data_IF_945524568433
#
_entry.id   IF_945524568433
#
_cell.length_a   1.000
_cell.length_b   1.000
_cell.length_c   1.000
_cell.angle_alpha   90.00
_cell.angle_beta   90.00
_cell.angle_gamma   90.00
#
_symmetry.space_group_name_H-M   'P 1'
#
loop_
_entity.id
_entity.type
_entity.pdbx_description
1 polymer ?
#
# COMPACT_ATOMS: atom_id res chain seq x y z
N UNK A 1 -34.16 66.16 -37.52
CA UNK A 1 -34.53 66.51 -36.43
C UNK A 1 -34.06 65.49 -35.07
N UNK A 2 -33.22 66.05 -34.06
CA UNK A 2 -32.25 66.99 -33.50
C UNK A 2 -31.14 66.92 -33.25
N UNK A 3 -30.32 67.78 -33.62
CA UNK A 3 -29.29 68.82 -32.52
C UNK A 3 -28.53 67.96 -31.68
N UNK A 4 -26.99 68.48 -31.32
CA UNK A 4 -26.55 69.37 -30.70
C UNK A 4 -24.86 69.39 -30.77
N UNK A 5 -24.36 70.40 -30.66
CA UNK A 5 -23.29 71.27 -30.43
C UNK A 5 -22.51 71.10 -29.32
N UNK A 6 -21.55 70.31 -28.48
CA UNK A 6 -20.72 71.21 -27.51
C UNK A 6 -19.14 71.09 -27.52
N UNK A 7 -18.53 71.88 -27.47
CA UNK A 7 -17.15 72.24 -27.58
C UNK A 7 -16.66 71.94 -25.97
N UNK A 8 -15.25 71.82 -25.81
CA UNK A 8 -14.63 71.56 -24.86
C UNK A 8 -12.76 71.68 -25.17
N UNK A 9 -12.09 72.70 -24.75
CA UNK A 9 -10.49 72.98 -24.91
C UNK A 9 -9.87 72.91 -23.86
N UNK A 10 -8.37 72.39 -23.87
CA UNK A 10 -7.51 72.49 -23.05
C UNK A 10 -6.84 71.88 -22.02
N UNK A 11 -5.59 71.56 -21.61
CA UNK A 11 -4.44 72.32 -22.24
C UNK A 11 -3.30 71.10 -22.13
N UNK A 12 -2.03 71.75 -22.56
CA UNK A 12 -0.58 71.07 -22.89
C UNK A 12 0.09 71.16 -21.90
N UNK A 13 1.22 70.27 -21.34
CA UNK A 13 2.59 69.95 -20.85
C UNK A 13 3.30 69.57 -21.48
N UNK A 14 4.54 69.82 -22.25
CA UNK A 14 5.73 69.13 -22.57
C UNK A 14 6.38 69.39 -21.20
N UNK A 15 7.28 68.42 -20.58
CA UNK A 15 9.08 68.38 -20.40
C UNK A 15 9.62 67.72 -21.07
N UNK A 16 10.46 67.77 -21.87
CA UNK A 16 11.38 67.33 -21.88
C UNK A 16 12.80 68.00 -21.32
N UNK A 17 13.81 66.79 -21.08
CA UNK A 17 14.72 67.46 -19.91
C UNK A 17 15.30 66.25 -19.22
N UNK A 18 16.27 66.21 -19.90
CA UNK A 18 17.96 65.81 -19.70
C UNK A 18 18.03 64.57 -18.64
N UNK A 19 18.62 63.14 -18.38
CA UNK A 19 20.22 62.76 -18.37
C UNK A 19 20.39 62.37 -19.15
N UNK A 20 21.52 62.76 -19.92
CA UNK A 20 22.73 62.23 -20.08
C UNK A 20 24.14 63.05 -19.56
N UNK A 21 24.81 62.07 -19.11
CA UNK A 21 26.23 62.51 -18.66
C UNK A 21 26.57 61.76 -17.11
N UNK A 22 27.07 60.28 -17.05
CA UNK A 22 28.17 60.16 -16.39
C UNK A 22 27.49 58.27 -16.18
N UNK A 23 28.70 57.85 -17.60
CA UNK A 23 29.05 56.62 -17.54
C UNK A 23 30.27 56.82 -17.75
N UNK A 24 31.17 57.60 -16.53
CA UNK A 24 32.99 57.57 -16.83
C UNK A 24 33.58 57.66 -15.37
N UNK A 25 33.64 55.90 -14.45
CA UNK A 25 34.41 56.10 -13.57
C UNK A 25 34.13 54.50 -13.07
N UNK A 26 34.40 54.03 -12.31
CA UNK A 26 34.95 52.53 -12.35
C UNK A 26 33.75 51.89 -11.52
N UNK A 27 33.48 50.26 -12.22
CA UNK A 27 33.09 49.40 -11.61
C UNK A 27 32.60 49.10 -10.13
N UNK A 28 31.00 48.37 -9.64
CA UNK A 28 30.83 48.12 -8.42
C UNK A 28 29.54 48.30 -8.12
N UNK A 29 28.52 47.28 -8.05
CA UNK A 29 27.02 47.49 -7.88
C UNK A 29 27.03 46.21 -7.57
N UNK A 30 26.13 46.07 -6.34
CA UNK A 30 25.87 44.43 -5.30
C UNK A 30 24.46 44.09 -5.12
N UNK A 31 23.56 45.85 -5.04
CA UNK A 31 22.22 45.51 -5.10
C UNK A 31 21.27 46.51 -6.08
N UNK A 32 21.02 45.34 -7.32
CA UNK A 32 20.11 46.50 -8.19
C UNK A 32 18.57 46.51 -7.89
N UNK A 33 18.19 47.07 -7.55
CA UNK A 33 16.28 47.48 -8.10
C UNK A 33 15.84 47.63 -9.34
N UNK A 34 14.97 46.75 -9.79
CA UNK A 34 14.30 46.37 -10.96
C UNK A 34 13.11 47.35 -10.72
N UNK A 35 13.19 48.10 -11.90
CA UNK A 35 11.91 49.01 -11.77
C UNK A 35 10.83 47.95 -12.29
N UNK A 36 9.99 47.61 -11.21
CA UNK A 36 9.31 46.02 -11.48
C UNK A 36 8.71 45.80 -10.07
N UNK A 37 9.51 45.93 -8.87
CA UNK A 37 9.78 45.18 -8.06
C UNK A 37 10.47 44.20 -7.42
N UNK A 38 11.46 43.95 -7.69
CA UNK A 38 12.70 42.87 -7.34
C UNK A 38 13.99 44.16 -7.22
N UNK A 39 14.98 43.09 -6.33
CA UNK A 39 16.07 43.18 -5.69
C UNK A 39 16.96 42.42 -6.10
N UNK A 40 17.86 42.78 -7.10
CA UNK A 40 19.34 41.51 -7.72
C UNK A 40 20.13 41.44 -7.13
N UNK A 41 20.91 40.62 -6.46
CA UNK A 41 22.35 41.28 -6.32
C UNK A 41 23.33 40.37 -7.61
N UNK A 42 24.48 41.85 -7.64
CA UNK A 42 25.41 41.40 -9.22
C UNK A 42 25.60 42.40 -9.62
N UNK A 43 26.70 42.15 -10.50
CA UNK A 43 26.90 43.65 -10.96
C UNK A 43 27.02 43.81 -12.13
N UNK A 44 26.65 45.11 -12.59
CA UNK A 44 26.01 45.47 -14.09
C UNK A 44 27.39 46.09 -14.76
N UNK A 45 27.03 45.01 -15.87
CA UNK A 45 28.49 45.25 -17.57
C UNK A 45 27.51 45.64 -18.60
N UNK A 46 27.76 47.13 -18.69
CA UNK A 46 27.60 47.58 -20.27
C UNK A 46 27.94 46.89 -21.33
N UNK A 47 27.10 47.02 -22.07
CA UNK A 47 27.11 45.85 -23.47
C UNK A 47 27.77 47.03 -24.46
N UNK A 48 28.86 47.12 -24.77
CA UNK A 48 29.27 48.42 -25.89
C UNK A 48 28.27 48.30 -26.72
N UNK A 49 28.28 49.60 -27.35
CA UNK A 49 27.02 49.98 -28.90
C UNK A 49 25.93 49.85 -28.41
N UNK A 50 25.52 49.16 -26.84
CA UNK A 50 23.76 48.87 -26.93
C UNK A 50 22.99 49.76 -25.50
N UNK A 51 22.22 50.12 -25.60
CA UNK A 51 21.28 50.63 -24.80
C UNK A 51 21.08 49.46 -24.01
N UNK A 52 21.75 48.12 -23.39
CA UNK A 52 21.60 47.09 -22.87
C UNK A 52 22.50 46.73 -21.95
N UNK A 53 22.26 46.35 -20.72
CA UNK A 53 23.10 45.81 -19.90
C UNK A 53 23.39 43.79 -19.26
N UNK A 54 24.40 43.73 -19.23
CA UNK A 54 24.98 42.28 -18.50
C UNK A 54 24.74 42.23 -16.97
N UNK A 55 23.92 41.49 -16.41
CA UNK A 55 23.97 41.66 -14.88
C UNK A 55 24.44 40.14 -14.68
N UNK A 56 25.38 40.00 -13.38
CA UNK A 56 26.26 38.84 -13.46
C UNK A 56 25.71 38.45 -12.47
N UNK A 57 25.69 37.16 -11.97
CA UNK A 57 24.96 36.90 -10.03
C UNK A 57 26.19 35.50 -9.84
N UNK A 58 26.01 35.81 -8.67
CA UNK A 58 27.11 34.75 -7.83
C UNK A 58 26.74 33.58 -8.31
N UNK A 59 24.82 32.87 -8.49
CA UNK A 59 24.63 32.13 -9.08
C UNK A 59 24.04 31.22 -10.18
N UNK A 60 24.02 32.36 -10.91
CA UNK A 60 23.38 31.94 -12.33
C UNK A 60 24.23 31.88 -12.89
N UNK A 61 24.96 31.00 -13.95
CA UNK A 61 26.03 30.83 -15.21
C UNK A 61 25.65 31.53 -15.91
N UNK A 62 24.35 32.20 -16.59
CA UNK A 62 24.28 32.98 -17.32
C UNK A 62 23.94 34.41 -16.91
N UNK A 63 24.37 35.75 -17.94
CA UNK A 63 23.98 37.04 -17.01
C UNK A 63 22.09 37.06 -17.20
N UNK A 64 22.03 38.33 -16.50
CA UNK A 64 20.48 38.86 -17.33
C UNK A 64 20.84 39.69 -17.78
N UNK A 65 19.97 39.96 -19.18
CA UNK A 65 19.85 41.17 -19.85
C UNK A 65 18.83 41.64 -19.43
N UNK A 66 19.46 43.38 -19.10
CA UNK A 66 18.67 44.73 -19.03
C UNK A 66 18.70 45.96 -19.99
N UNK A 67 17.47 46.51 -19.60
CA UNK A 67 18.13 48.02 -20.33
C UNK A 67 18.12 49.00 -19.56
N UNK A 68 19.55 49.77 -19.64
CA UNK A 68 20.04 50.32 -18.92
C UNK A 68 18.65 51.61 -17.85
N UNK A 69 17.86 51.76 -18.15
CA UNK A 69 16.64 52.54 -17.79
C UNK A 69 16.03 51.45 -16.75
N UNK A 70 15.99 50.53 -16.51
CA UNK A 70 15.37 49.63 -15.95
C UNK A 70 15.93 49.30 -14.49
N UNK A 71 17.57 49.31 -14.46
CA UNK A 71 17.68 49.30 -13.08
C UNK A 71 18.19 50.59 -12.74
N UNK A 72 18.05 50.33 -10.94
CA UNK A 72 18.91 51.71 -9.68
C UNK A 72 19.79 50.36 -8.80
N UNK A 73 21.11 51.41 -9.36
CA UNK A 73 22.49 50.44 -8.17
C UNK A 73 21.91 51.51 -6.74
N UNK A 74 22.39 51.20 -5.78
CA UNK A 74 21.80 50.88 -4.24
C UNK A 74 22.93 51.14 -3.46
N UNK A 75 24.14 50.77 -3.49
CA UNK A 75 25.36 50.38 -2.86
C UNK A 75 26.46 49.09 -3.29
N UNK A 76 27.58 49.72 -3.01
CA UNK A 76 28.79 49.55 -3.98
C UNK A 76 29.58 48.99 -2.57
N UNK A 77 30.09 48.20 -1.87
CA UNK A 77 30.46 47.12 -2.14
C UNK A 77 32.00 45.99 -2.48
N UNK A 78 33.16 46.37 -1.96
CA UNK A 78 34.12 45.30 -3.26
C UNK A 78 33.89 43.93 -2.76
N UNK A 79 33.26 43.36 -3.71
CA UNK A 79 33.14 41.37 -3.38
C UNK A 79 33.91 40.73 -4.29
N UNK A 80 33.58 39.75 -4.15
CA UNK A 80 34.73 38.38 -5.13
C UNK A 80 34.14 38.71 -6.53
N UNK A 81 32.77 38.84 -6.83
CA UNK A 81 32.38 39.11 -8.08
C UNK A 81 32.83 40.23 -8.99
N UNK A 82 33.16 41.54 -8.48
CA UNK A 82 33.85 42.72 -8.53
C UNK A 82 35.63 42.06 -8.96
N UNK A 83 35.96 41.25 -8.25
CA UNK A 83 38.00 40.95 -8.58
C UNK A 83 37.43 40.13 -9.59
N UNK A 84 36.27 38.62 -10.11
CA UNK A 84 35.94 38.00 -10.33
C UNK A 84 35.93 38.80 -12.17
N UNK A 85 35.52 39.86 -12.17
CA UNK A 85 35.52 40.58 -13.16
C UNK A 85 36.42 41.26 -13.97
N UNK A 86 37.28 42.00 -12.75
CA UNK A 86 38.55 42.42 -13.12
C UNK A 86 39.31 41.20 -13.84
N UNK A 87 39.40 40.15 -13.35
CA UNK A 87 40.09 38.75 -13.80
C UNK A 87 40.13 38.14 -14.41
N UNK A 88 38.32 38.10 -15.10
CA UNK A 88 38.11 37.46 -16.67
C UNK A 88 38.62 38.12 -17.47
N UNK A 89 38.61 39.95 -17.86
CA UNK A 89 38.87 40.37 -18.93
C UNK A 89 40.83 40.14 -19.02
N UNK A 90 41.15 39.47 -18.43
CA UNK A 90 42.87 39.32 -18.68
C UNK A 90 42.77 37.55 -18.43
N UNK A 91 42.20 36.82 -18.45
CA UNK A 91 42.20 35.62 -18.81
C UNK A 91 42.57 35.09 -20.19
N UNK A 92 43.90 34.60 -20.62
CA UNK A 92 44.22 33.60 -22.14
C UNK A 92 43.41 33.20 -22.15
N UNK A 93 43.17 32.74 -23.67
CA UNK A 93 42.15 31.88 -24.07
C UNK A 93 42.60 30.40 -24.86
N UNK A 94 43.21 29.94 -23.05
CA UNK A 94 43.60 28.67 -22.77
C UNK A 94 42.71 27.84 -22.04
N UNK A 95 42.44 26.33 -22.49
CA UNK A 95 41.29 25.80 -21.35
C UNK A 95 41.86 25.58 -19.97
N UNK A 96 43.33 26.06 -19.90
CA UNK A 96 43.58 25.87 -18.53
C UNK A 96 43.27 26.84 -17.66
N UNK A 97 44.02 28.01 -18.22
CA UNK A 97 43.53 29.46 -17.55
C UNK A 97 42.14 29.59 -17.44
N UNK A 98 41.29 29.34 -18.14
CA UNK A 98 39.73 29.25 -17.73
C UNK A 98 39.41 27.97 -16.95
N UNK A 99 40.01 26.72 -16.54
CA UNK A 99 40.00 26.36 -15.29
C UNK A 99 40.27 26.93 -14.43
N UNK A 100 41.32 27.15 -14.19
CA UNK A 100 41.75 28.02 -12.92
C UNK A 100 41.20 28.99 -12.55
N UNK A 101 40.53 30.00 -13.40
CA UNK A 101 39.97 31.04 -12.97
C UNK A 101 38.24 30.27 -12.60
N UNK A 102 37.80 29.18 -13.57
CA UNK A 102 36.92 28.27 -12.65
C UNK A 102 36.95 27.98 -11.27
N UNK A 103 37.88 27.10 -10.88
CA UNK A 103 38.19 26.79 -9.77
C UNK A 103 38.21 28.09 -8.20
N UNK A 104 39.01 29.25 -9.12
CA UNK A 104 38.70 30.10 -7.98
C UNK A 104 37.45 30.70 -7.59
N UNK A 105 36.53 30.86 -8.61
CA UNK A 105 35.78 30.85 -8.34
C UNK A 105 34.88 29.88 -7.52
N UNK A 106 34.64 28.74 -8.03
CA UNK A 106 33.78 27.90 -6.97
C UNK A 106 35.14 27.91 -5.73
N UNK A 107 36.34 28.00 -4.94
CA UNK A 107 36.43 28.67 -3.89
C UNK A 107 35.57 29.82 -3.43
N UNK A 108 35.33 30.63 -4.31
CA UNK A 108 34.83 31.86 -3.36
C UNK A 108 33.18 31.67 -3.53
N UNK A 109 32.54 30.64 -3.59
CA UNK A 109 31.35 30.06 -3.68
C UNK A 109 30.73 30.59 -4.92
N UNK A 110 31.14 31.38 -5.99
CA UNK A 110 30.55 32.08 -7.33
C UNK A 110 30.25 30.79 -8.50
N UNK A 111 29.44 30.36 -7.86
CA UNK A 111 29.16 28.64 -8.35
C UNK A 111 28.43 29.38 -10.06
N UNK A 112 27.86 30.46 -10.49
CA UNK A 112 27.29 30.46 -11.82
C UNK A 112 28.67 31.09 -12.57
N UNK A 113 29.49 31.72 -12.37
CA UNK A 113 30.62 32.10 -13.14
C UNK A 113 31.45 30.76 -12.93
N UNK A 114 32.11 29.98 -12.42
CA UNK A 114 32.71 28.55 -11.99
C UNK A 114 32.24 27.92 -12.95
N UNK A 115 31.04 27.19 -13.35
CA UNK A 115 30.19 26.59 -14.22
C UNK A 115 30.76 27.56 -15.82
N UNK A 116 30.63 28.65 -15.60
CA UNK A 116 30.42 29.00 -17.10
C UNK A 116 32.18 29.25 -17.60
N UNK A 117 32.74 29.27 -16.90
CA UNK A 117 34.29 29.04 -17.40
C UNK A 117 34.43 27.65 -17.20
N UNK A 118 34.54 26.49 -16.73
CA UNK A 118 34.39 24.91 -16.52
C UNK A 118 33.65 24.77 -18.13
N UNK A 119 32.45 25.84 -18.30
CA UNK A 119 32.34 24.77 -20.21
C UNK A 119 32.64 25.77 -21.04
N UNK A 120 33.65 26.70 -20.93
CA UNK A 120 34.42 27.77 -21.63
C UNK A 120 35.52 26.56 -22.20
N UNK A 121 36.36 25.94 -21.02
CA UNK A 121 37.93 25.29 -20.82
C UNK A 121 37.64 24.12 -22.02
N UNK A 122 35.86 23.65 -21.57
CA UNK A 122 35.85 22.31 -22.73
C UNK A 122 35.29 22.80 -24.10
N UNK A 123 34.72 23.77 -24.17
CA UNK A 123 34.57 24.79 -25.94
C UNK A 123 35.74 24.64 -26.54
N UNK A 124 37.39 24.86 -25.16
CA UNK A 124 38.55 25.61 -26.30
C UNK A 124 39.49 23.70 -26.30
N UNK A 125 39.02 23.33 -25.12
CA UNK A 125 39.56 21.49 -25.53
C UNK A 125 38.61 20.42 -24.72
N UNK A 126 37.79 19.69 -25.54
CA UNK A 126 37.10 18.60 -25.41
C UNK A 126 37.63 17.65 -24.60
N UNK A 127 38.74 17.42 -24.58
CA UNK A 127 39.14 16.25 -23.96
C UNK A 127 40.09 16.49 -22.47
N UNK A 128 39.85 18.11 -22.30
CA UNK A 128 40.27 19.21 -20.83
C UNK A 128 39.14 18.23 -19.34
N UNK A 129 39.86 16.91 -18.93
CA UNK A 129 39.10 16.36 -18.50
C UNK A 129 38.73 16.87 -16.69
N UNK A 130 39.60 17.61 -16.49
CA UNK A 130 39.18 18.45 -14.99
C UNK A 130 38.05 19.51 -14.97
N UNK A 131 37.61 20.02 -16.00
CA UNK A 131 36.63 20.70 -16.40
C UNK A 131 35.42 20.19 -16.75
N UNK A 132 35.43 19.18 -17.04
CA UNK A 132 34.68 18.02 -17.82
C UNK A 132 33.95 17.13 -16.22
N UNK A 133 34.87 16.86 -15.38
CA UNK A 133 34.56 16.23 -13.82
C UNK A 133 33.91 17.31 -13.07
N UNK A 134 34.35 18.73 -12.83
CA UNK A 134 33.86 19.59 -12.26
C UNK A 134 32.26 20.09 -12.95
N UNK A 135 32.16 19.69 -14.36
CA UNK A 135 30.33 20.07 -15.00
C UNK A 135 30.03 18.58 -14.27
N UNK A 136 30.38 17.66 -13.68
CA UNK A 136 29.53 16.47 -13.35
C UNK A 136 29.56 15.36 -14.50
N UNK A 137 30.20 14.97 -15.89
CA UNK A 137 30.60 14.35 -16.74
C UNK A 137 31.59 13.60 -16.32
N UNK A 138 31.47 12.26 -17.22
CA UNK A 138 32.63 10.79 -16.73
C UNK A 138 32.87 10.48 -18.13
N UNK A 139 33.98 9.92 -18.17
CA UNK A 139 34.72 9.54 -19.42
C UNK A 139 34.24 8.14 -19.26
N UNK A 140 33.82 8.31 -21.16
CA UNK A 140 32.96 6.84 -20.74
C UNK A 140 33.23 6.00 -22.35
N UNK A 141 33.63 5.26 -22.59
CA UNK A 141 34.23 4.42 -24.28
C UNK A 141 34.37 5.61 -24.74
N UNK A 142 35.71 6.09 -24.27
CA UNK A 142 36.24 7.34 -25.20
C UNK A 142 35.90 8.78 -25.19
N UNK A 143 34.85 8.84 -24.80
CA UNK A 143 34.72 10.19 -24.61
C UNK A 143 33.85 10.77 -23.18
N UNK A 144 33.88 12.09 -22.88
CA UNK A 144 32.73 12.53 -21.96
C UNK A 144 31.37 12.36 -22.47
N UNK A 145 31.07 12.20 -20.83
CA UNK A 145 29.27 11.95 -21.14
C UNK A 145 28.35 12.47 -20.00
N UNK A 146 27.39 12.86 -19.73
CA UNK A 146 26.83 12.96 -18.48
C UNK A 146 26.42 11.69 -17.76
N UNK A 147 26.33 11.71 -16.76
CA UNK A 147 26.41 10.66 -16.07
C UNK A 147 24.72 9.72 -16.03
N UNK A 148 23.80 10.52 -17.24
CA UNK A 148 22.10 10.14 -17.60
C UNK A 148 22.54 9.47 -18.86
N UNK A 149 23.98 10.28 -19.56
CA UNK A 149 23.59 9.54 -21.25
C UNK A 149 24.63 8.30 -20.85
N UNK A 150 25.22 8.27 -20.05
CA UNK A 150 26.39 6.96 -19.49
C UNK A 150 25.49 5.89 -19.23
N UNK A 151 24.23 5.68 -18.40
CA UNK A 151 23.10 5.09 -18.15
C UNK A 151 22.01 4.45 -19.42
N UNK A 152 22.16 5.51 -20.30
CA UNK A 152 21.56 5.27 -21.57
C UNK A 152 22.13 4.96 -22.36
N UNK A 153 23.46 4.26 -22.46
CA UNK A 153 24.70 3.74 -23.33
C UNK A 153 24.82 2.43 -22.56
N UNK A 154 25.08 2.51 -21.19
CA UNK A 154 24.67 0.59 -20.39
C UNK A 154 23.40 0.22 -20.69
N UNK A 155 22.40 0.77 -21.39
CA UNK A 155 20.94 -0.20 -22.03
C UNK A 155 19.90 0.81 -21.14
N UNK A 156 20.20 1.42 -20.08
CA UNK A 156 18.94 1.57 -19.01
C UNK A 156 18.05 2.84 -19.72
N UNK A 157 16.85 2.51 -18.92
CA UNK A 157 15.72 4.01 -19.34
C UNK A 157 15.44 4.42 -18.17
N UNK A 158 14.98 5.43 -18.40
CA UNK A 158 14.82 6.38 -17.12
C UNK A 158 12.99 6.21 -16.86
N UNK A 159 12.32 5.68 -15.97
CA UNK A 159 10.79 5.49 -16.04
C UNK A 159 10.84 6.40 -14.72
N UNK A 160 9.50 6.92 -14.35
CA UNK A 160 9.25 7.41 -12.86
C UNK A 160 10.62 7.89 -12.32
N UNK A 161 11.76 8.79 -12.69
CA UNK A 161 12.96 9.18 -12.32
C UNK A 161 13.66 7.99 -11.69
N UNK A 162 13.53 6.80 -11.82
CA UNK A 162 14.36 5.49 -11.61
C UNK A 162 15.07 4.94 -12.67
N UNK A 163 16.43 4.61 -13.37
CA UNK A 163 16.56 4.28 -13.79
C UNK A 163 16.65 2.97 -14.49
N UNK A 164 15.93 1.64 -15.11
CA UNK A 164 15.13 0.81 -15.12
C UNK A 164 15.76 -0.28 -16.63
N UNK A 165 15.78 -1.29 -16.44
CA UNK A 165 16.27 -1.95 -17.74
C UNK A 165 14.93 -1.72 -19.06
N UNK A 166 14.81 -1.98 -19.89
CA UNK A 166 14.15 -1.75 -20.94
C UNK A 166 12.96 -2.85 -20.58
N UNK A 167 13.29 -4.25 -20.13
CA UNK A 167 12.75 -5.22 -20.04
C UNK A 167 11.64 -4.87 -18.96
N UNK A 168 12.26 -4.08 -17.92
CA UNK A 168 11.57 -4.24 -16.33
C UNK A 168 10.92 -2.84 -16.44
N UNK A 169 11.19 -1.83 -17.35
CA UNK A 169 10.40 -0.94 -18.11
C UNK A 169 9.05 -1.37 -18.43
N UNK A 170 8.83 -2.22 -19.16
CA UNK A 170 8.11 -2.95 -20.34
C UNK A 170 7.11 -3.36 -19.10
N UNK A 171 7.67 -4.72 -18.84
CA UNK A 171 7.08 -5.21 -17.28
C UNK A 171 6.13 -4.44 -16.35
N UNK A 172 6.87 -2.92 -15.72
CA UNK A 172 6.45 -2.11 -14.98
C UNK A 172 5.15 -1.44 -15.67
N UNK A 173 5.04 -1.01 -17.18
CA UNK A 173 4.45 -0.46 -18.08
C UNK A 173 2.78 -1.96 -18.57
N UNK A 174 3.47 -2.40 -18.55
CA UNK A 174 2.47 -3.67 -18.78
C UNK A 174 1.54 -3.96 -17.19
N UNK A 175 2.15 -4.16 -16.19
CA UNK A 175 0.97 -4.16 -14.70
C UNK A 175 0.33 -3.03 -14.57
N UNK A 176 0.86 -1.75 -14.85
CA UNK A 176 -0.14 -0.62 -14.77
C UNK A 176 -0.98 -0.50 -15.67
N UNK A 177 -1.14 -1.05 -16.88
CA UNK A 177 -2.28 -0.98 -18.25
C UNK A 177 -2.87 -2.13 -17.19
N UNK A 178 -2.63 -3.63 -17.23
CA UNK A 178 -3.62 -4.17 -16.24
C UNK A 178 -4.24 -3.86 -15.05
N UNK A 179 -3.61 -2.93 -14.21
CA UNK A 179 -3.83 -2.43 -12.99
C UNK A 179 -5.40 -1.51 -13.46
N UNK A 180 -5.30 -1.04 -14.56
CA UNK A 180 -5.90 0.27 -14.87
C UNK A 180 -7.08 -0.18 -15.57
N UNK A 181 -6.96 -0.97 -16.51
CA UNK A 181 -7.80 -1.57 -16.72
C UNK A 181 -9.04 -2.82 -15.92
N UNK A 182 -8.14 -3.20 -14.88
CA UNK A 182 -9.10 -4.12 -13.86
C UNK A 182 -9.62 -3.19 -13.09
N UNK A 183 -9.27 -1.56 -12.74
CA UNK A 183 -9.92 -0.56 -11.95
C UNK A 183 -11.03 0.04 -12.95
N UNK A 184 -11.41 -0.01 -14.18
CA UNK A 184 -12.43 0.30 -15.36
C UNK A 184 -13.33 -0.63 -14.77
N UNK A 185 -12.91 -1.72 -14.85
CA UNK A 185 -13.93 -3.10 -14.46
C UNK A 185 -14.20 -3.08 -13.08
N UNK A 186 -13.53 -2.92 -12.11
CA UNK A 186 -14.18 -2.85 -11.07
C UNK A 186 -15.04 -1.57 -10.82
N UNK A 187 -14.95 -0.24 -11.60
CA UNK A 187 -16.10 0.54 -11.21
C UNK A 187 -17.50 0.38 -12.28
N UNK A 188 -17.29 -0.37 -13.51
CA UNK A 188 -18.23 -0.88 -13.97
C UNK A 188 -19.14 -2.04 -13.29
N UNK A 189 -18.10 -3.12 -12.73
CA UNK A 189 -18.80 -4.12 -11.65
C UNK A 189 -19.82 -3.72 -10.56
N UNK A 190 -19.21 -2.28 -9.92
CA UNK A 190 -20.11 -2.08 -9.05
C UNK A 190 -21.00 -1.53 -8.74
N UNK A 191 -21.17 -0.77 -10.27
CA UNK A 191 -22.14 0.63 -11.22
C UNK A 191 -23.32 -1.04 -11.13
N UNK A 192 -23.00 -2.06 -11.62
CA UNK A 192 -23.79 -3.03 -11.97
C UNK A 192 -24.67 -3.99 -11.15
N UNK A 193 -23.82 -4.18 -10.05
CA UNK A 193 -23.90 -4.97 -8.50
C UNK A 193 -25.12 -3.50 -7.75
N UNK A 194 -24.46 -2.67 -7.67
CA UNK A 194 -25.89 -1.15 -7.04
C UNK A 194 -26.83 -1.10 -8.24
N UNK A 195 -27.38 -1.57 -9.03
CA UNK A 195 -28.58 -1.67 -10.11
C UNK A 195 -29.41 -2.71 -9.85
N UNK A 196 -28.55 -4.18 -9.61
CA UNK A 196 -28.85 -5.35 -9.35
C UNK A 196 -29.74 -5.43 -7.50
N UNK A 197 -29.18 -4.68 -6.49
CA UNK A 197 -29.47 -4.22 -5.52
C UNK A 197 -30.95 -3.50 -5.67
N UNK A 198 -30.37 -2.19 -5.67
CA UNK A 198 -31.44 -1.29 -5.70
C UNK A 198 -32.39 -0.70 -7.01
N UNK A 199 -31.94 -1.25 -8.07
CA UNK A 199 -32.50 -0.69 -9.65
C UNK A 199 -33.95 -1.21 -9.31
N UNK A 200 -34.62 -0.46 -10.38
CA UNK A 200 -36.29 -1.53 -10.82
C UNK A 200 -36.27 -2.33 -11.46
N UNK A 201 -37.23 -3.39 -10.85
CA UNK A 201 -37.27 -4.84 -11.76
C UNK A 201 -36.34 -5.29 -13.33
N UNK A 202 -37.13 -3.91 -14.28
CA UNK A 202 -35.83 -3.90 -15.44
C UNK A 202 -34.78 -3.52 -15.71
N UNK A 203 -34.35 -2.86 -14.63
CA UNK A 203 -32.60 -2.32 -14.58
C UNK A 203 -32.05 -3.70 -13.75
N UNK A 204 -32.45 -4.20 -12.94
CA UNK A 204 -32.11 -5.52 -12.61
C UNK A 204 -31.68 -6.48 -13.63
N UNK A 205 -32.85 -6.86 -14.17
CA UNK A 205 -32.82 -7.92 -15.55
C UNK A 205 -31.53 -7.18 -16.66
N UNK A 206 -31.76 -5.60 -16.61
CA UNK A 206 -30.49 -5.48 -17.75
C UNK A 206 -29.22 -5.49 -16.94
N UNK A 207 -29.03 -5.47 -15.79
CA UNK A 207 -27.80 -5.40 -15.06
C UNK A 207 -27.45 -6.72 -15.02
N UNK A 208 -28.03 -7.82 -14.88
CA UNK A 208 -27.79 -9.14 -14.60
C UNK A 208 -27.85 -9.76 -15.82
N UNK A 209 -28.13 -9.63 -17.07
CA UNK A 209 -27.50 -9.57 -18.38
C UNK A 209 -26.34 -9.12 -19.00
N UNK A 210 -26.06 -7.79 -18.63
CA UNK A 210 -24.74 -7.37 -18.88
C UNK A 210 -24.20 -7.63 -17.83
N UNK A 211 -24.13 -8.42 -16.66
CA UNK A 211 -22.78 -9.63 -16.09
C UNK A 211 -22.53 -10.69 -16.93
N UNK A 212 -23.66 -11.53 -16.92
CA UNK A 212 -23.44 -12.28 -18.04
C UNK A 212 -23.07 -12.17 -19.33
N UNK A 213 -22.49 -11.47 -19.86
CA UNK A 213 -22.36 -10.91 -20.94
C UNK A 213 -20.57 -10.20 -20.78
N UNK A 214 -20.07 -10.03 -19.81
CA UNK A 214 -18.86 -10.26 -19.61
C UNK A 214 -17.90 -11.44 -19.68
N UNK A 215 -17.45 -11.55 -20.74
CA UNK A 215 -16.31 -12.44 -21.37
C UNK A 215 -14.51 -12.07 -21.14
N UNK A 216 -14.23 -10.69 -20.99
CA UNK A 216 -12.88 -9.84 -20.52
C UNK A 216 -11.93 -10.60 -19.50
N UNK A 217 -11.03 -11.72 -19.66
CA UNK A 217 -10.23 -12.05 -19.13
C UNK A 217 -10.00 -10.68 -17.63
N UNK A 218 -9.22 -9.85 -18.21
CA UNK A 218 -9.07 -8.19 -17.06
C UNK A 218 -10.21 -8.37 -16.45
N UNK A 219 -11.83 -8.05 -16.43
CA UNK A 219 -12.67 -8.45 -15.59
C UNK A 219 -12.32 -9.63 -14.23
N UNK A 220 -11.87 -10.97 -14.05
CA UNK A 220 -11.89 -11.49 -13.82
C UNK A 220 -11.46 -11.34 -12.12
N UNK A 221 -10.38 -10.54 -12.20
CA UNK A 221 -10.13 -10.40 -10.43
C UNK A 221 -11.27 -9.34 -9.62
N UNK A 222 -11.25 -8.68 -10.33
CA UNK A 222 -12.82 -7.27 -9.95
C UNK A 222 -13.80 -8.58 -9.73
N UNK A 223 -13.97 -9.35 -10.46
CA UNK A 223 -15.23 -10.33 -10.40
C UNK A 223 -15.44 -11.24 -8.94
N UNK A 224 -14.21 -12.05 -8.91
CA UNK A 224 -13.41 -12.86 -7.85
C UNK A 224 -13.47 -12.07 -6.58
N UNK A 225 -12.89 -10.59 -6.54
CA UNK A 225 -13.47 -10.29 -5.04
C UNK A 225 -14.78 -9.06 -4.72
N UNK A 226 -16.01 -9.45 -6.18
CA UNK A 226 -17.12 -9.17 -5.25
C UNK A 226 -17.96 -10.92 -5.06
N UNK A 227 -17.20 -11.90 -5.64
CA UNK A 227 -18.22 -13.02 -5.72
C UNK A 227 -18.56 -13.37 -3.94
N UNK A 228 -17.87 -13.28 -2.96
CA UNK A 228 -17.76 -13.64 -1.62
C UNK A 228 -18.82 -12.59 -0.38
N UNK A 229 -19.05 -11.09 -0.90
CA UNK A 229 -19.50 -10.38 -0.10
C UNK A 229 -20.85 -9.84 -0.26
N UNK A 230 -22.05 -10.62 -1.08
CA UNK A 230 -23.16 -10.38 -1.90
C UNK A 230 -24.36 -11.10 -1.54
N UNK A 231 -25.31 -10.90 -1.44
CA UNK A 231 -26.73 -11.90 -0.97
C UNK A 231 -26.68 -13.44 -2.13
N UNK A 232 -27.36 -14.17 -1.67
CA UNK A 232 -27.22 -15.79 -2.21
C UNK A 232 -27.47 -15.52 -3.72
N UNK A 233 -28.51 -14.97 -4.20
CA UNK A 233 -29.05 -14.82 -5.66
C UNK A 233 -27.60 -14.67 -6.54
N UNK A 234 -26.82 -12.99 -6.35
CA UNK A 234 -26.03 -12.24 -6.63
C UNK A 234 -24.40 -13.37 -6.81
N UNK A 235 -24.39 -13.82 -5.52
CA UNK A 235 -23.03 -14.91 -5.51
C UNK A 235 -23.14 -15.65 -6.63
N UNK A 236 -24.48 -16.61 -6.85
CA UNK A 236 -24.67 -17.47 -7.90
C UNK A 236 -24.33 -17.12 -9.23
N UNK A 237 -24.87 -15.90 -9.34
CA UNK A 237 -24.42 -14.86 -10.66
C UNK A 237 -23.26 -15.00 -10.92
N UNK A 238 -22.50 -14.43 -10.24
CA UNK A 238 -21.52 -14.25 -10.02
C UNK A 238 -20.68 -15.31 -10.24
N UNK A 239 -20.48 -16.29 -9.83
CA UNK A 239 -20.38 -18.32 -10.08
C UNK A 239 -20.53 -18.55 -11.54
N UNK A 240 -21.48 -18.19 -11.92
CA UNK A 240 -22.01 -18.30 -13.50
C UNK A 240 -21.06 -17.55 -14.00
N UNK A 241 -20.98 -16.34 -13.82
CA UNK A 241 -20.71 -15.42 -14.76
C UNK A 241 -18.65 -15.49 -14.89
N UNK A 242 -18.00 -16.07 -13.46
CA UNK A 242 -16.75 -16.43 -14.05
C UNK A 242 -16.59 -18.02 -14.17
N UNK A 243 -17.60 -19.02 -13.94
CA UNK A 243 -17.82 -20.00 -14.83
C UNK A 243 -17.49 -19.77 -16.59
N UNK A 244 -18.23 -18.57 -17.41
CA UNK A 244 -18.15 -19.10 -18.40
C UNK A 244 -16.66 -18.42 -18.87
N UNK A 245 -16.05 -17.56 -18.08
CA UNK A 245 -14.53 -17.07 -18.32
C UNK A 245 -13.66 -17.92 -18.54
N UNK A 246 -12.47 -18.56 -19.13
CA UNK A 246 -11.91 -19.72 -19.68
C UNK A 246 -10.35 -19.09 -18.89
N UNK A 247 -10.78 -18.61 -17.51
CA UNK A 247 -9.50 -18.22 -17.12
C UNK A 247 -9.05 -18.66 -15.56
N UNK A 248 -7.53 -19.14 -15.48
CA UNK A 248 -6.94 -19.68 -13.99
C UNK A 248 -7.21 -19.60 -12.84
N UNK A 249 -7.50 -17.52 -12.99
CA UNK A 249 -8.03 -16.90 -12.16
C UNK A 249 -9.34 -16.93 -11.70
N UNK A 250 -10.21 -17.35 -12.42
CA UNK A 250 -11.47 -17.55 -12.26
C UNK A 250 -11.66 -18.68 -11.31
N UNK A 251 -11.16 -20.03 -11.81
CA UNK A 251 -11.15 -21.09 -11.46
C UNK A 251 -10.71 -21.41 -9.75
N UNK A 252 -9.53 -20.54 -9.76
CA UNK A 252 -8.87 -20.30 -8.44
C UNK A 252 -9.96 -19.16 -7.15
N UNK A 253 -10.74 -18.39 -7.81
CA UNK A 253 -11.69 -17.79 -6.93
C UNK A 253 -13.03 -18.45 -6.52
N UNK A 254 -13.01 -19.37 -7.73
CA UNK A 254 -14.56 -20.36 -7.68
C UNK A 254 -13.70 -21.40 -6.07
N UNK A 255 -12.81 -21.99 -6.39
CA UNK A 255 -12.30 -23.08 -5.35
C UNK A 255 -12.13 -22.18 -4.00
N UNK A 256 -11.93 -21.10 -4.16
CA UNK A 256 -11.89 -20.31 -2.88
C UNK A 256 -13.33 -19.69 -2.16
N UNK A 257 -14.39 -20.02 -3.19
CA UNK A 257 -15.42 -19.66 -2.70
C UNK A 257 -15.82 -20.86 -2.19
N UNK A 258 -16.10 -22.43 -2.98
CA UNK A 258 -16.40 -23.31 -2.42
C UNK A 258 -16.04 -23.82 -1.08
N UNK A 259 -14.65 -23.58 -0.86
CA UNK A 259 -14.48 -24.19 0.41
C UNK A 259 -14.99 -23.36 1.39
N UNK A 260 -15.07 -21.93 1.55
CA UNK A 260 -15.97 -20.82 2.64
C UNK A 260 -17.29 -20.39 2.39
N UNK A 261 -17.97 -21.24 1.54
CA UNK A 261 -19.61 -21.06 0.89
C UNK A 261 -20.18 -21.88 2.33
N UNK A 262 -21.01 -21.13 3.12
CA UNK A 262 -21.88 -22.03 4.41
C UNK A 262 -22.97 -22.65 3.68
N UNK A 263 -23.54 -22.19 2.21
CA UNK A 263 -24.87 -22.08 2.10
C UNK A 263 -24.60 -23.24 1.28
N UNK A 264 -25.32 -24.58 1.39
CA UNK A 264 -25.33 -26.02 0.44
C UNK A 264 -25.59 -25.82 -0.62
N UNK A 265 -26.26 -25.32 -1.02
CA UNK A 265 -27.09 -25.01 -2.61
C UNK A 265 -26.04 -23.96 -2.80
N UNK A 266 -25.44 -23.15 -2.82
CA UNK A 266 -25.05 -22.23 -3.46
C UNK A 266 -23.42 -22.95 -3.71
N UNK A 267 -23.04 -23.64 -2.44
CA UNK A 267 -21.42 -24.51 -2.75
C UNK A 267 -21.68 -25.91 -3.95
N UNK A 268 -22.90 -26.16 -4.03
CA UNK A 268 -23.18 -27.15 -5.08
C UNK A 268 -23.31 -26.84 -6.20
N UNK A 269 -24.23 -25.27 -6.58
CA UNK A 269 -24.35 -24.84 -7.96
C UNK A 269 -22.81 -24.14 -8.44
N UNK A 270 -22.00 -23.43 -7.44
CA UNK A 270 -20.84 -23.55 -7.64
C UNK A 270 -19.26 -24.43 -8.08
N UNK A 271 -19.72 -25.73 -7.44
CA UNK A 271 -18.63 -26.97 -8.08
C UNK A 271 -19.51 -27.49 -8.97
N UNK A 272 -20.92 -27.90 -9.45
CA UNK A 272 -21.38 -27.59 -10.52
C UNK A 272 -20.65 -26.77 -11.85
N UNK A 273 -20.20 -25.70 -11.49
CA UNK A 273 -19.30 -24.68 -12.55
C UNK A 273 -18.37 -25.51 -12.14
N UNK A 274 -17.34 -25.28 -11.43
CA UNK A 274 -16.00 -25.80 -11.75
C UNK A 274 -15.62 -27.37 -12.63
N UNK A 275 -17.07 -28.17 -12.13
CA UNK A 275 -16.62 -29.31 -12.90
C UNK A 275 -16.76 -29.48 -14.06
N UNK A 276 -18.08 -28.31 -15.10
CA UNK A 276 -18.35 -27.69 -16.07
C UNK A 276 -16.68 -27.40 -16.59
N UNK A 277 -16.09 -26.43 -15.69
CA UNK A 277 -14.55 -25.57 -16.70
C UNK A 277 -13.56 -26.58 -17.04
N UNK A 278 -13.66 -27.82 -16.01
CA UNK A 278 -12.66 -28.81 -16.09
C UNK A 278 -11.43 -27.82 -16.17
N UNK A 279 -11.16 -27.53 -15.29
CA UNK A 279 -9.45 -26.91 -15.28
C UNK A 279 -8.47 -27.91 -14.73
N UNK A 280 -7.26 -27.69 -15.18
CA UNK A 280 -6.66 -29.21 -14.39
C UNK A 280 -5.71 -28.83 -12.91
N UNK A 281 -5.85 -27.15 -12.84
CA UNK A 281 -5.40 -26.80 -11.49
C UNK A 281 -6.50 -26.78 -10.20
N UNK A 282 -7.78 -27.09 -10.52
CA UNK A 282 -8.59 -26.99 -9.56
C UNK A 282 -8.50 -28.07 -8.61
N UNK A 283 -8.39 -29.79 -8.78
CA UNK A 283 -7.96 -30.41 -8.00
C UNK A 283 -6.71 -30.47 -7.25
N UNK A 284 -5.26 -29.92 -7.71
CA UNK A 284 -4.21 -29.53 -6.79
C UNK A 284 -4.77 -28.66 -5.93
N UNK A 285 -5.82 -27.66 -5.98
CA UNK A 285 -5.89 -26.78 -4.99
C UNK A 285 -6.64 -27.09 -4.44
N UNK A 286 -7.53 -27.76 -4.45
CA UNK A 286 -8.45 -28.43 -3.18
C UNK A 286 -8.08 -29.38 -2.42
N UNK A 287 -6.61 -29.93 -3.05
CA UNK A 287 -6.21 -30.70 -1.98
C UNK A 287 -4.92 -30.03 -1.05
N UNK A 288 -4.53 -28.68 -1.39
CA UNK A 288 -3.83 -27.73 -0.54
C UNK A 288 -4.65 -27.87 0.36
N UNK A 289 -5.88 -27.18 -0.08
CA UNK A 289 -7.24 -26.65 1.09
C UNK A 289 -7.47 -27.93 2.24
N UNK A 290 -7.11 -28.75 2.24
CA UNK A 290 -7.29 -29.72 3.37
C UNK A 290 -6.04 -29.76 4.21
N UNK A 291 -5.68 -29.01 4.21
CA UNK A 291 -4.25 -28.64 5.22
C UNK A 291 -4.41 -27.64 6.18
N UNK A 292 -6.06 -26.85 5.99
CA UNK A 292 -6.98 -25.67 6.58
C UNK A 292 -6.92 -26.23 7.93
N UNK A 293 -6.50 -25.36 9.37
CA UNK A 293 -6.74 -25.70 10.41
C UNK A 293 -8.20 -25.72 10.88
N UNK A 294 -9.23 -25.26 10.43
CA UNK A 294 -10.84 -25.33 10.85
C UNK A 294 -11.28 -26.68 9.91
N UNK A 295 -11.97 -27.76 10.58
CA UNK A 295 -12.19 -28.47 10.20
C UNK A 295 -13.58 -28.51 9.16
N UNK A 296 -14.64 -27.52 9.36
CA UNK A 296 -15.61 -27.51 8.37
C UNK A 296 -14.83 -26.93 6.89
N UNK A 297 -13.63 -26.00 6.76
CA UNK A 297 -13.24 -25.74 5.96
C UNK A 297 -12.39 -27.35 5.40
N UNK A 298 -12.14 -28.02 5.91
CA UNK A 298 -11.36 -29.32 5.41
C UNK A 298 -12.41 -30.10 4.78
N UNK A 299 -13.54 -29.97 5.99
CA UNK A 299 -14.40 -31.06 4.97
C UNK A 299 -15.63 -30.60 4.04
N UNK A 300 -15.56 -29.53 4.11
CA UNK A 300 -15.82 -28.65 2.77
C UNK A 300 -15.12 -28.73 1.30
N UNK A 301 -14.03 -29.26 1.38
CA UNK A 301 -12.87 -29.39 0.97
C UNK A 301 -12.90 -30.32 -0.09
N UNK A 302 -12.93 -32.01 0.99
CA UNK A 302 -13.60 -33.41 0.91
C UNK A 302 -14.39 -33.42 0.21
N UNK A 303 -15.59 -32.93 0.60
CA UNK A 303 -16.81 -33.09 -0.26
C UNK A 303 -17.04 -32.48 -1.52
N UNK A 304 -16.25 -31.08 -1.67
CA UNK A 304 -15.60 -30.86 -3.34
C UNK A 304 -14.64 -32.00 -4.30
N UNK A 305 -13.75 -32.36 -3.27
CA UNK A 305 -12.98 -33.50 -3.83
C UNK A 305 -13.96 -34.70 -4.22
N UNK A 306 -14.85 -35.13 -3.88
CA UNK A 306 -15.51 -36.09 -3.89
C UNK A 306 -16.78 -36.18 -4.80
N UNK A 307 -17.17 -34.79 -4.76
CA UNK A 307 -18.02 -34.35 -6.02
C UNK A 307 -17.55 -34.47 -7.26
N UNK A 308 -16.41 -34.02 -7.51
CA UNK A 308 -15.28 -33.93 -8.86
C UNK A 308 -15.11 -34.80 -9.22
N UNK A 309 -14.83 -35.89 -8.46
CA UNK A 309 -14.49 -37.68 -8.68
C UNK A 309 -12.90 -37.32 -8.77
N UNK A 310 -12.35 -36.87 -7.91
CA UNK A 310 -11.14 -37.07 -7.55
C UNK A 310 -10.56 -38.04 -7.31
N UNK A 311 -10.13 -38.82 -7.72
CA UNK A 311 -9.27 -40.38 -6.93
C UNK A 311 -7.88 -39.83 -6.72
N UNK A 312 -7.49 -39.55 -7.05
CA UNK A 312 -5.92 -38.56 -6.90
C UNK A 312 -5.89 -38.06 -5.67
N UNK A 313 -6.94 -37.95 -5.32
CA UNK A 313 -6.51 -37.01 -3.43
C UNK A 313 -6.93 -38.22 -2.54
N UNK A 314 -7.20 -39.62 -2.87
CA UNK A 314 -7.26 -40.20 -1.56
C UNK A 314 -6.30 -40.69 -0.80
N UNK A 315 -5.20 -40.56 -1.26
CA UNK A 315 -3.92 -40.66 -0.12
C UNK A 315 -4.01 -39.80 0.62
N UNK A 316 -4.70 -38.31 0.25
CA UNK A 316 -4.34 -37.03 0.65
C UNK A 316 -5.76 -36.90 1.99
N UNK A 317 -6.77 -37.55 1.78
CA UNK A 317 -7.97 -37.57 2.64
C UNK A 317 -7.72 -38.31 3.30
N UNK A 318 -6.58 -39.75 3.53
CA UNK A 318 -6.40 -40.25 4.44
C UNK A 318 -5.86 -40.26 5.83
N UNK A 319 -5.01 -38.97 5.54
CA UNK A 319 -4.83 -38.60 7.24
C UNK A 319 -5.39 -37.26 7.47
N UNK A 320 -6.65 -37.20 7.02
CA UNK A 320 -7.33 -36.32 7.59
C UNK A 320 -8.72 -36.71 7.86
N UNK A 321 -9.25 -37.73 7.75
CA UNK A 321 -9.74 -38.60 8.60
C UNK A 321 -10.40 -38.61 10.12
N UNK A 322 -9.03 -38.03 10.88
CA UNK A 322 -9.24 -37.42 12.20
C UNK A 322 -8.17 -35.71 12.27
N UNK A 323 -8.39 -34.97 12.67
CA UNK A 323 -8.11 -33.87 12.40
C UNK A 323 -7.72 -33.53 13.94
N UNK A 324 -6.40 -33.05 14.63
CA UNK A 324 -6.43 -32.28 15.76
C UNK A 324 -6.33 -30.85 15.84
N UNK A 325 -7.54 -30.42 16.60
CA UNK A 325 -7.29 -28.74 16.46
C UNK A 325 -7.08 -28.46 18.17
N UNK A 326 -5.61 -27.71 18.19
CA UNK A 326 -5.78 -26.97 19.41
C UNK A 326 -6.27 -25.80 19.94
N UNK A 327 -7.01 -25.60 20.66
CA UNK A 327 -7.60 -24.53 20.96
C UNK A 327 -7.06 -23.98 22.65
N UNK A 328 -7.53 -22.06 22.73
CA UNK A 328 -6.88 -21.67 23.83
C UNK A 328 -8.15 -21.08 24.23
N UNK A 329 -8.60 -22.03 25.72
CA UNK A 329 -9.78 -21.42 26.02
C UNK A 329 -9.56 -21.01 27.70
N UNK A 330 -10.00 -20.10 28.05
CA UNK A 330 -9.84 -19.23 29.07
C UNK A 330 -10.57 -20.26 29.80
N UNK A 331 -10.25 -20.94 31.31
CA UNK A 331 -10.49 -21.42 31.97
C UNK A 331 -10.47 -20.72 33.50
N UNK A 332 -11.48 -20.64 34.29
CA UNK A 332 -11.21 -20.10 35.57
C UNK A 332 -10.47 -21.39 36.68
N UNK A 333 -9.41 -20.91 36.81
CA UNK A 333 -8.89 -21.78 37.34
C UNK A 333 -9.00 -21.20 38.77
N UNK A 334 -9.68 -22.10 39.98
CA UNK A 334 -9.55 -21.64 41.18
C UNK A 334 -8.04 -21.13 41.18
N UNK A 335 -7.83 -19.55 42.15
CA UNK A 335 -6.56 -19.21 42.98
C UNK A 335 -6.06 -20.70 43.73
N UNK A 336 -5.07 -20.93 43.63
CA UNK A 336 -4.26 -21.45 44.65
C UNK A 336 -4.46 -20.40 46.24
N UNK A 337 -4.80 -20.84 47.04
CA UNK A 337 -4.77 -19.68 48.37
C UNK A 337 -3.03 -19.82 48.61
N UNK A 338 -2.70 -18.52 47.59
CA UNK A 338 -1.60 -18.27 47.75
C UNK A 338 -2.02 -16.82 48.88
N UNK A 339 -1.68 -17.27 50.01
CA UNK A 339 -1.97 -16.34 51.14
C UNK A 339 -3.49 -15.57 51.43
N UNK A 340 -4.07 -16.00 51.89
CA UNK A 340 -5.09 -15.03 52.44
C UNK A 340 -4.89 -13.81 53.09
N UNK A 341 -5.97 -12.84 52.16
CA UNK A 341 -6.07 -11.36 52.63
C UNK A 341 -7.08 -11.30 53.94
N UNK A 342 -6.38 -11.17 54.88
CA UNK A 342 -6.35 -10.72 56.47
C UNK A 342 -6.99 -9.46 56.65
N UNK A 343 -8.54 -9.07 55.65
CA UNK A 343 -9.01 -7.97 56.64
C UNK A 343 -9.25 -8.14 58.09
N UNK A 344 -9.03 -7.21 59.34
CA UNK A 344 -9.05 -7.66 60.77
C UNK A 344 -9.79 -6.32 60.57
N UNK A 345 -10.88 -6.48 60.59
CA UNK A 345 -11.96 -5.14 61.50
C UNK A 345 -12.06 -5.15 62.73
N UNK A 346 -11.01 -4.56 63.39
CA UNK A 346 -10.40 -4.53 64.59
C UNK A 346 -9.60 -3.33 64.93
N UNK A 347 -10.19 -2.33 65.45
CA UNK A 347 -9.61 -1.21 66.19
C UNK A 347 -8.06 -0.46 65.94
N UNK A 348 -7.80 0.44 65.38
CA UNK A 348 -6.42 1.72 65.46
C UNK A 348 -5.21 0.67 65.20
N UNK A 349 -4.58 1.04 63.72
CA UNK A 349 -3.69 1.70 63.24
C UNK A 349 -3.67 1.33 61.72
N UNK A 350 -3.28 2.18 61.05
CA UNK A 350 -2.75 2.24 59.40
C UNK A 350 -3.71 2.10 58.57
N UNK A 351 -3.35 2.91 57.25
CA UNK A 351 -4.61 3.23 56.26
C UNK A 351 -5.45 2.73 56.16
N UNK A 352 -6.48 2.29 56.18
CA UNK A 352 -7.54 2.01 55.37
C UNK A 352 -8.59 3.38 55.36
N UNK A 353 -8.85 2.68 53.81
CA UNK A 353 -9.97 3.65 53.25
C UNK A 353 -11.56 3.02 53.84
N UNK A 354 -11.49 3.60 54.80
CA UNK A 354 -13.14 3.94 55.62
C UNK A 354 -14.22 4.57 54.99
N UNK A 355 -14.75 4.68 53.78
CA UNK A 355 -15.73 4.93 53.73
C UNK A 355 -17.54 4.71 54.39
N UNK A 356 -17.90 5.15 55.62
CA UNK A 356 -19.14 5.39 55.77
C UNK A 356 -19.44 4.18 56.69
N UNK A 357 -20.48 4.02 57.79
CA UNK A 357 -20.67 3.76 59.31
C UNK A 357 -21.90 2.60 58.35
N UNK A 358 -21.92 2.24 57.19
CA UNK A 358 -22.60 1.05 56.65
C UNK A 358 -21.98 0.46 55.78
N UNK A 359 -22.48 -1.76 56.17
CA UNK A 359 -21.32 -2.70 55.78
C UNK A 359 -21.89 -2.68 54.18
N UNK A 360 -20.45 -2.63 53.83
CA UNK A 360 -21.13 -2.41 52.13
C UNK A 360 -20.37 -3.98 51.30
N UNK A 361 -20.92 -4.57 50.35
CA UNK A 361 -20.16 -5.55 49.87
C UNK A 361 -19.16 -4.77 48.49
N UNK A 362 -17.88 -5.39 48.68
CA UNK A 362 -16.96 -4.66 47.05
C UNK A 362 -17.39 -6.12 45.99
N UNK A 363 -17.87 -5.26 44.58
CA UNK A 363 -18.25 -5.18 43.69
C UNK A 363 -17.58 -5.19 42.55
N UNK A 364 -16.67 -6.38 41.89
CA UNK A 364 -15.54 -5.91 41.10
C UNK A 364 -16.59 -5.40 39.70
N UNK A 365 -16.10 -4.25 38.97
CA UNK A 365 -16.64 -3.65 37.67
C UNK A 365 -15.63 -4.29 36.71
N UNK A 366 -16.21 -3.97 35.85
CA UNK A 366 -15.50 -4.67 34.24
C UNK A 366 -14.16 -4.28 33.60
N UNK A 367 -13.33 -5.41 33.31
CA UNK A 367 -11.66 -4.87 32.91
C UNK A 367 -11.21 -3.71 32.70
N UNK A 368 -10.58 -2.99 32.71
CA UNK A 368 -10.07 -2.31 32.44
C UNK A 368 -8.53 -2.76 31.09
N UNK A 369 -8.81 -2.67 30.29
CA UNK A 369 -7.65 -3.63 29.33
C UNK A 369 -6.21 -2.18 28.90
N UNK A 370 -5.34 -2.43 29.46
CA UNK A 370 -3.99 -1.85 29.01
C UNK A 370 -3.14 -2.74 28.03
N UNK A 371 -2.30 -2.21 27.11
CA UNK A 371 -1.32 -3.09 26.49
C UNK A 371 -0.62 -3.87 27.86
N UNK A 372 -0.54 -4.89 27.82
CA UNK A 372 0.56 -5.88 29.57
C UNK A 372 -0.31 -5.95 30.64
N UNK A 373 -1.47 -5.32 30.88
CA UNK A 373 -2.00 -5.11 32.04
C UNK A 373 -3.78 -5.36 31.94
N UNK A 374 -4.48 -5.92 32.90
CA UNK A 374 -5.59 -6.28 33.37
C UNK A 374 -5.78 -5.20 34.60
N UNK A 375 -6.64 -4.49 34.34
CA UNK A 375 -7.15 -3.82 36.10
C UNK A 375 -8.36 -4.08 36.22
N UNK A 376 -9.50 -4.59 37.46
CA UNK A 376 -9.99 -4.66 37.70
C UNK A 376 -10.39 -3.21 38.84
N UNK A 377 -11.54 -2.45 38.67
CA UNK A 377 -12.27 -1.77 39.57
C UNK A 377 -13.15 -2.54 40.79
N UNK A 378 -12.97 -1.84 41.77
CA UNK A 378 -13.74 -2.48 43.39
C UNK A 378 -14.65 -1.04 43.31
N UNK A 379 -15.90 -1.53 43.36
CA UNK A 379 -16.74 -0.27 43.91
C UNK A 379 -17.24 -1.17 45.42
N UNK A 380 -17.43 -0.30 46.30
CA UNK A 380 -18.39 -0.64 47.00
C UNK A 380 -20.24 -0.55 47.55
N UNK A 381 -20.39 -1.59 47.01
CA UNK A 381 -22.46 -1.24 46.81
C UNK A 381 -22.82 -1.60 48.67
N UNK A 382 -23.33 -0.53 49.46
CA UNK A 382 -23.91 -0.59 50.36
C UNK A 382 -24.99 -2.07 50.39
N UNK A 383 -25.07 -2.30 51.51
CA UNK A 383 -26.00 -3.50 52.00
C UNK A 383 -27.48 -3.08 51.86
N UNK A 384 -27.99 -2.28 52.08
CA UNK A 384 -29.27 -1.68 51.69
C UNK A 384 -29.87 -1.71 50.88
N UNK A 385 -29.30 -1.65 49.65
CA UNK A 385 -29.99 -2.31 47.99
C UNK A 385 -30.27 -3.43 47.77
N UNK A 386 -29.68 -4.45 48.47
CA UNK A 386 -30.45 -5.84 48.86
C UNK A 386 -31.36 -6.24 49.24
N UNK A 387 -32.73 -6.28 48.83
CA UNK A 387 -33.89 -6.31 49.56
C UNK A 387 -34.39 -7.76 48.74
N UNK A 388 -33.80 -8.94 49.39
CA UNK A 388 -34.05 -10.76 49.03
C UNK A 388 -33.64 -11.63 49.51
N UNK A 389 -33.81 -12.40 50.32
CA UNK A 389 -33.35 -13.44 51.10
C UNK A 389 -32.17 -14.10 51.17
N UNK A 390 -31.60 -14.24 52.22
CA UNK A 390 -30.51 -14.78 52.75
C UNK A 390 -29.29 -13.93 53.06
N UNK A 391 -29.28 -13.08 54.12
CA UNK A 391 -28.07 -12.68 55.11
C UNK A 391 -28.20 -13.29 56.36
N UNK A 392 -28.81 -14.17 56.62
CA UNK A 392 -28.72 -15.18 57.77
C UNK A 392 -27.71 -15.23 58.62
N UNK A 393 -26.58 -14.94 58.10
CA UNK A 393 -25.48 -16.26 58.17
C UNK A 393 -23.85 -15.14 58.62
N UNK A 394 -23.78 -13.82 58.83
CA UNK A 394 -22.79 -13.11 59.16
C UNK A 394 -22.84 -13.12 60.79
N UNK A 395 -22.24 -13.81 61.37
CA UNK A 395 -21.43 -13.77 62.68
C UNK A 395 -20.22 -13.16 62.61
N UNK A 396 -20.28 -11.78 63.46
CA UNK A 396 -19.48 -11.35 64.45
C UNK A 396 -18.22 -11.79 64.52
N UNK A 397 -17.24 -12.24 64.46
CA UNK A 397 -15.94 -12.93 65.03
C UNK A 397 -15.11 -14.33 64.78
N UNK A 398 -15.49 -14.39 62.76
CA UNK A 398 -14.63 -15.61 62.81
C UNK A 398 -14.51 -14.80 61.49
N UNK A 399 -12.88 -14.69 60.58
CA UNK A 399 -12.56 -14.44 59.76
C UNK A 399 -12.69 -15.42 58.55
N UNK A 400 -13.87 -15.22 57.66
CA UNK A 400 -14.30 -15.38 56.30
C UNK A 400 -12.90 -15.03 55.26
N UNK A 401 -12.81 -16.36 55.03
CA UNK A 401 -11.33 -16.75 54.21
C UNK A 401 -12.87 -16.19 52.90
N UNK A 402 -12.60 -15.14 52.51
CA UNK A 402 -12.85 -14.62 50.73
C UNK A 402 -12.04 -15.26 49.46
N UNK A 403 -12.52 -16.56 49.09
CA UNK A 403 -11.65 -17.51 48.40
C UNK A 403 -11.32 -16.54 47.09
N UNK A 404 -10.11 -16.76 46.98
CA UNK A 404 -9.36 -15.88 45.85
C UNK A 404 -10.35 -15.96 44.50
N UNK A 405 -10.82 -14.71 43.90
CA UNK A 405 -11.68 -14.80 42.69
C UNK A 405 -10.65 -15.88 41.62
N UNK A 406 -11.66 -16.38 40.88
CA UNK A 406 -10.78 -17.29 39.62
C UNK A 406 -10.40 -16.33 38.62
N UNK A 407 -8.96 -16.48 38.10
CA UNK A 407 -8.81 -15.66 37.30
C UNK A 407 -8.41 -16.53 35.96
N UNK A 408 -8.96 -15.86 35.27
CA UNK A 408 -9.54 -16.21 33.61
C UNK A 408 -8.20 -16.91 33.11
N UNK A 409 -7.28 -17.94 33.13
CA UNK A 409 -6.14 -18.44 32.76
C UNK A 409 -6.36 -19.18 31.35
N UNK A 410 -5.46 -18.60 30.23
CA UNK A 410 -5.38 -19.58 29.06
C UNK A 410 -4.76 -20.96 29.03
N UNK A 411 -5.86 -21.79 28.89
CA UNK A 411 -5.08 -23.22 28.62
C UNK A 411 -5.75 -23.69 27.56
N UNK A 412 -4.33 -24.20 27.01
CA UNK A 412 -4.66 -25.25 25.41
C UNK A 412 -4.64 -26.31 25.77
N UNK A 413 -6.31 -26.26 25.19
CA UNK A 413 -6.87 -27.94 24.55
C UNK A 413 -6.72 -28.68 23.41
N UNK A 414 -6.76 -29.74 23.28
CA UNK A 414 -6.45 -30.49 22.36
C UNK A 414 -7.39 -31.48 22.47
N UNK A 415 -8.23 -30.85 21.11
CA UNK A 415 -9.76 -31.70 20.21
C UNK A 415 -9.53 -32.70 19.34
N UNK A 416 -9.92 -34.12 19.32
CA UNK A 416 -9.71 -35.11 18.09
C UNK A 416 -11.03 -34.66 17.85
N UNK A 417 -10.88 -34.04 16.19
CA UNK A 417 -12.55 -34.01 15.60
C UNK A 417 -11.84 -34.93 14.56
N UNK A 418 -13.13 -35.54 14.24
CA UNK A 418 -13.73 -37.13 13.07
C UNK A 418 -14.51 -36.01 12.48
N UNK A 419 -14.01 -35.98 11.15
CA UNK A 419 -14.63 -35.38 9.82
C UNK A 419 -15.05 -36.06 9.29
N UNK A 420 -16.51 -36.17 9.34
CA UNK A 420 -17.74 -36.60 8.70
C UNK A 420 -17.21 -36.74 7.05
N UNK A 421 -17.10 -35.02 6.57
CA UNK A 421 -17.33 -35.17 5.09
C UNK A 421 -16.00 -36.10 4.68
N UNK A 422 -15.03 -35.79 5.13
CA UNK A 422 -13.58 -36.70 4.27
C UNK A 422 -13.83 -38.33 4.40
N UNK A 423 -14.59 -38.77 5.85
CA UNK A 423 -14.92 -39.97 5.73
C UNK A 423 -15.80 -40.73 4.41
N UNK A 424 -16.86 -39.26 4.06
CA UNK A 424 -18.05 -39.82 3.29
C UNK A 424 -17.36 -39.39 2.13
N UNK A 425 -16.43 -38.48 1.70
CA UNK A 425 -15.28 -37.94 0.13
C UNK A 425 -15.27 -39.56 0.26
N UNK A 426 -13.97 -40.52 1.04
CA UNK A 426 -13.42 -41.62 0.64
C UNK A 426 -14.68 -42.78 0.66
N UNK A 427 -15.69 -43.02 0.86
CA UNK A 427 -16.53 -43.21 0.75
C UNK A 427 -17.51 -43.63 -0.59
N UNK A 428 -17.66 -42.25 -1.17
CA UNK A 428 -17.89 -41.96 -2.49
C UNK A 428 -16.65 -42.38 -3.33
N UNK A 429 -15.47 -41.70 -3.43
CA UNK A 429 -14.32 -42.41 -4.15
C UNK A 429 -13.98 -43.65 -4.55
N UNK A 430 -14.05 -44.65 -2.92
CA UNK A 430 -13.30 -45.51 -3.33
C UNK A 430 -14.50 -46.88 -3.23
N UNK A 431 -15.95 -46.95 -2.62
CA UNK A 431 -17.03 -47.53 -1.95
C UNK A 431 -16.72 -48.17 -1.47
N UNK A 432 -15.43 -48.06 -0.46
CA UNK A 432 -14.96 -48.66 0.60
C UNK A 432 -15.03 -47.66 2.03
N UNK A 433 -15.64 -48.51 3.35
CA UNK A 433 -15.62 -47.98 4.13
C UNK A 433 -14.95 -48.53 5.41
N UNK A 434 -13.86 -48.34 5.80
CA UNK A 434 -13.03 -48.72 7.04
C UNK A 434 -13.37 -47.69 8.37
N UNK A 435 -14.16 -47.03 8.42
CA UNK A 435 -14.65 -45.98 9.39
C UNK A 435 -13.27 -45.20 9.63
N UNK A 436 -12.66 -44.66 10.89
CA UNK A 436 -12.05 -43.54 11.22
C UNK A 436 -10.40 -43.98 11.43
N UNK A 437 -10.07 -45.27 10.98
CA UNK A 437 -9.16 -46.35 11.26
C UNK A 437 -7.97 -45.55 9.84
N UNK A 438 -7.43 -44.96 9.98
CA UNK A 438 -6.19 -44.69 9.07
C UNK A 438 -5.12 -45.69 8.79
N UNK A 439 -5.14 -46.83 9.94
CA UNK A 439 -3.92 -47.67 9.62
C UNK A 439 -4.68 -48.71 8.71
N UNK A 440 -5.89 -49.02 8.85
CA UNK A 440 -6.52 -50.02 8.07
C UNK A 440 -7.05 -49.18 6.26
N UNK A 441 -6.87 -48.21 6.47
CA UNK A 441 -6.91 -47.51 4.62
C UNK A 441 -5.72 -47.17 4.10
N UNK A 442 -4.68 -46.80 5.12
CA UNK A 442 -3.29 -47.03 4.86
C UNK A 442 -2.90 -48.68 4.15
N UNK A 443 -3.58 -49.41 4.62
CA UNK A 443 -2.98 -50.74 4.47
C UNK A 443 -3.69 -51.19 2.83
N UNK A 444 -5.00 -50.57 2.91
CA UNK A 444 -5.85 -51.20 1.49
C UNK A 444 -4.87 -50.00 0.50
N UNK A 445 -4.93 -48.85 0.94
CA UNK A 445 -4.03 -48.17 -0.51
C UNK A 445 -2.74 -48.27 -0.67
N UNK A 446 -2.24 -49.00 0.15
CA UNK A 446 -0.65 -50.17 -0.37
C UNK A 446 -0.83 -51.11 -1.57
N UNK A 447 -2.03 -51.78 -0.72
CA UNK A 447 -1.93 -53.56 -1.38
C UNK A 447 -3.32 -53.51 -2.66
N UNK A 448 -3.92 -52.56 -2.47
CA UNK A 448 -5.40 -52.67 -3.36
C UNK A 448 -5.38 -51.18 -3.89
N UNK A 449 -5.56 -50.24 -3.68
CA UNK A 449 -6.35 -49.08 -4.39
C UNK A 449 -5.08 -49.16 -5.63
N UNK A 450 -4.99 -49.16 -7.08
CA UNK A 450 -4.91 -48.37 -8.15
C UNK A 450 -5.12 -47.17 -8.63
N UNK A 451 -4.74 -46.16 -8.27
CA UNK A 451 -5.49 -45.06 -8.74
C UNK A 451 -5.48 -45.69 -10.69
N UNK A 452 -6.27 -44.98 -11.79
CA UNK A 452 -6.83 -45.55 -12.78
C UNK A 452 -5.75 -44.87 -12.90
N UNK A 453 -5.01 -45.01 -14.22
CA UNK A 453 -4.22 -44.18 -15.08
C UNK A 453 -4.72 -42.88 -16.01
N UNK A 454 -4.24 -42.07 -16.50
CA UNK A 454 -5.04 -40.76 -16.97
C UNK A 454 -5.71 -41.78 -18.23
N UNK A 455 -5.49 -42.53 -18.77
CA UNK A 455 -6.14 -43.61 -19.88
C UNK A 455 -7.55 -43.79 -19.57
N UNK A 456 -7.36 -44.53 -18.14
CA UNK A 456 -8.62 -44.97 -17.57
C UNK A 456 -9.93 -44.03 -17.33
N UNK A 457 -9.57 -42.73 -16.47
CA UNK A 457 -10.59 -41.59 -16.49
C UNK A 457 -11.84 -41.63 -17.71
N UNK A 458 -12.96 -42.07 -16.73
CA UNK A 458 -14.29 -41.55 -17.68
C UNK A 458 -13.98 -40.42 -18.95
N UNK A 459 -13.41 -40.79 -19.84
CA UNK A 459 -13.83 -40.07 -21.00
C UNK A 459 -14.09 -38.28 -20.47
N UNK A 460 -13.56 -37.42 -20.31
CA UNK A 460 -14.05 -35.87 -20.57
C UNK A 460 -14.51 -36.32 -21.83
N UNK A 461 -15.88 -36.36 -22.28
CA UNK A 461 -16.10 -36.27 -23.25
C UNK A 461 -16.27 -35.17 -24.64
N UNK A 462 -14.89 -35.06 -25.16
CA UNK A 462 -14.29 -35.12 -26.79
C UNK A 462 -14.69 -33.41 -27.43
N UNK A 463 -14.26 -33.50 -28.66
CA UNK A 463 -12.84 -33.14 -29.27
C UNK A 463 -12.12 -31.92 -29.18
N UNK A 464 -11.28 -31.64 -29.13
CA UNK A 464 -10.40 -30.14 -29.54
C UNK A 464 -10.95 -29.66 -30.64
N UNK A 465 -11.36 -28.59 -31.20
CA UNK A 465 -11.35 -27.68 -32.08
C UNK A 465 -9.75 -27.21 -32.52
#
# INVERSE_FOLDING_TARGET
MPSDRGIGRFGAAAVAGAVVAALAGPSGADELKVRGGGTLRGEVVPIEGSDQVEVYTATNPRPFVFRSEQITVAAVEDTALDEYLRRRDGVSATAEAHHALGLWCEELGLTGPADLHFRKAVELDENHGPSQEKLGRVFFDGRWVTSDERREQLGLVKHEGRWVTPEEKERLDQMARLSQAQEGWARRIDILIRKLNEGAPAERTEAAAQLRAIADPEAVVPLVNRLGHEGPELRLLLAEVLGAIPDPIAAKGLVHRVVREEDAQIRLATLNVLARRQDPEVVPRLIRELDHRDPEHVGRAAWALAGLGALEAVPKLIPRLVTTQRRMEMVLVPGEPSGGFSARFGSTVGPGFGFGTQPSIPVLTGPAVAPGAIAFGVQAVPLSQYTGAALSGFSYGSGAAVASPAVPTPVVRTYQHRNVEVLSALERLTGKNFGYDEAIWNRWLRNEFRAPAPEDQPERRVPQP
#
